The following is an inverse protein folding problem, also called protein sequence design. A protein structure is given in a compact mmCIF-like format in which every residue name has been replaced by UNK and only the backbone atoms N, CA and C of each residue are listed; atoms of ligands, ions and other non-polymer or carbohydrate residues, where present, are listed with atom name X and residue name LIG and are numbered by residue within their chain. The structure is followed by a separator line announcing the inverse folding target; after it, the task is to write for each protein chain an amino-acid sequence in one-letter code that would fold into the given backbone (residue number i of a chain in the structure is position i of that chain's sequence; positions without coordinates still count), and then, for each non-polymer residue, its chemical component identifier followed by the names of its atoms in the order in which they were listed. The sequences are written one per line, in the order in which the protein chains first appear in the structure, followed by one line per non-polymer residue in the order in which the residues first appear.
data_IF_825602030903
#
_entry.id   IF_825602030903
#
_cell.length_a   1.000
_cell.length_b   1.000
_cell.length_c   1.000
_cell.angle_alpha   90.00
_cell.angle_beta   90.00
_cell.angle_gamma   90.00
#
_symmetry.space_group_name_H-M   'P 1'
#
loop_
_entity.id
_entity.type
_entity.pdbx_description
1 polymer ?
#
# COMPACT_ATOMS: atom_id res chain seq x y z
N UNK A 1 27.57 1.61 29.43
CA UNK A 1 27.33 3.53 29.23
C UNK A 1 25.94 3.40 29.49
N UNK A 2 25.69 4.59 30.31
CA UNK A 2 24.04 4.76 30.81
C UNK A 2 23.43 5.60 29.54
N UNK A 3 21.82 5.47 29.27
CA UNK A 3 20.86 5.98 29.19
C UNK A 3 20.46 7.73 29.81
N UNK A 4 20.35 8.83 29.29
CA UNK A 4 19.82 9.80 30.62
C UNK A 4 18.41 9.59 30.11
N UNK A 5 17.92 10.19 31.35
CA UNK A 5 16.26 10.01 32.22
C UNK A 5 15.97 11.75 32.04
N UNK A 6 14.92 12.29 31.40
CA UNK A 6 14.36 13.67 31.88
C UNK A 6 13.75 13.45 33.21
N UNK A 7 13.58 14.83 32.96
CA UNK A 7 12.51 15.27 34.61
C UNK A 7 11.53 14.78 35.03
N UNK A 8 10.52 14.53 33.97
CA UNK A 8 9.22 13.96 34.24
C UNK A 8 9.81 12.17 33.59
N UNK A 9 10.77 11.34 34.24
CA UNK A 9 10.58 10.07 34.16
C UNK A 9 10.60 9.42 32.73
N UNK A 10 10.49 9.66 31.41
CA UNK A 10 10.10 9.31 30.55
C UNK A 10 11.35 8.70 29.61
N UNK A 11 11.36 7.37 29.18
CA UNK A 11 12.52 7.51 28.58
C UNK A 11 12.55 7.65 26.79
N UNK A 12 13.37 8.58 26.63
CA UNK A 12 12.98 9.83 25.43
C UNK A 12 13.91 8.76 24.71
N UNK A 13 13.29 8.35 23.02
CA UNK A 13 13.84 7.88 22.25
C UNK A 13 14.22 9.13 21.40
N UNK A 14 15.37 9.58 21.54
CA UNK A 14 16.32 10.66 20.24
C UNK A 14 16.92 9.26 18.76
N UNK A 15 15.55 9.56 18.25
CA UNK A 15 16.12 8.91 17.27
C UNK A 15 17.34 9.98 15.99
N UNK A 16 18.63 9.64 16.18
CA UNK A 16 19.72 9.84 15.22
C UNK A 16 19.61 8.90 14.56
N UNK A 17 19.45 9.48 12.77
CA UNK A 17 19.05 9.08 11.37
C UNK A 17 20.26 7.83 11.28
N UNK A 18 20.68 6.88 12.16
CA UNK A 18 21.77 6.32 11.52
C UNK A 18 22.42 5.15 12.27
N UNK A 19 21.66 3.96 12.63
CA UNK A 19 21.09 2.93 12.56
C UNK A 19 19.85 2.19 12.37
N UNK A 20 20.45 1.73 10.45
CA UNK A 20 19.69 1.19 9.97
C UNK A 20 20.31 -0.58 9.84
N UNK A 21 19.75 -1.41 10.05
CA UNK A 21 20.16 -2.71 9.57
C UNK A 21 21.04 -2.87 8.59
N UNK A 22 22.32 -3.36 8.12
CA UNK A 22 22.98 -3.40 7.00
C UNK A 22 22.18 -4.54 5.67
N UNK A 23 21.31 -5.39 6.62
CA UNK A 23 20.45 -6.15 5.49
C UNK A 23 19.84 -5.45 5.22
N UNK A 24 18.93 -4.52 6.00
CA UNK A 24 18.30 -3.45 5.11
C UNK A 24 18.12 -2.58 4.17
N UNK A 25 19.75 -2.01 4.14
CA UNK A 25 20.44 -1.09 3.30
C UNK A 25 20.69 -2.30 2.14
N UNK A 26 20.98 -3.30 2.21
CA UNK A 26 21.27 -4.12 1.25
C UNK A 26 19.75 -4.99 0.57
N UNK A 27 18.83 -5.15 1.23
CA UNK A 27 17.30 -5.47 1.18
C UNK A 27 16.88 -4.11 -0.21
N UNK A 28 17.17 -3.02 0.62
CA UNK A 28 16.80 -1.90 -0.63
C UNK A 28 18.12 -1.25 -1.54
N UNK A 29 19.13 -1.52 -1.16
CA UNK A 29 20.28 -1.30 -2.73
C UNK A 29 19.57 -2.65 -3.61
N UNK A 30 18.94 -4.40 -3.18
CA UNK A 30 18.93 -4.59 -4.31
C UNK A 30 17.60 -4.28 -5.06
N UNK A 31 16.45 -3.95 -3.90
CA UNK A 31 15.19 -3.23 -4.33
C UNK A 31 15.36 -2.60 -5.72
N UNK A 32 16.03 -1.31 -4.77
CA UNK A 32 16.52 0.02 -5.72
C UNK A 32 17.63 0.05 -7.03
N UNK A 33 18.33 -0.99 -6.96
CA UNK A 33 19.48 -0.79 -7.90
C UNK A 33 19.09 -0.77 -9.57
N UNK A 34 18.21 -0.55 -9.88
CA UNK A 34 18.05 -0.45 -11.51
C UNK A 34 16.20 -0.22 -11.17
N UNK A 35 15.52 0.45 -10.40
CA UNK A 35 13.49 0.11 -10.30
C UNK A 35 13.53 1.60 -10.00
N UNK A 36 12.52 2.29 -11.31
CA UNK A 36 12.24 3.33 -11.98
C UNK A 36 11.97 4.29 -10.29
N UNK A 37 12.16 5.26 -10.35
CA UNK A 37 11.38 6.11 -9.34
C UNK A 37 10.54 5.98 -9.17
N UNK A 38 9.39 5.69 -8.14
CA UNK A 38 7.76 6.12 -8.11
C UNK A 38 7.42 7.36 -7.97
N UNK A 39 7.04 8.00 -8.85
CA UNK A 39 6.26 9.55 -9.37
C UNK A 39 4.83 9.53 -8.66
N UNK A 40 4.75 10.77 -8.11
CA UNK A 40 3.28 11.42 -7.46
C UNK A 40 2.84 11.25 -8.95
N UNK A 41 1.11 11.03 -8.24
CA UNK A 41 0.04 10.63 -9.78
C UNK A 41 0.36 9.97 -10.59
N UNK A 42 1.01 8.85 -9.81
CA UNK A 42 1.31 7.58 -10.76
C UNK A 42 0.33 6.05 -9.92
N UNK A 43 -0.75 5.93 -10.70
CA UNK A 43 -0.42 4.13 -10.30
C UNK A 43 0.40 3.19 -10.36
N UNK A 44 0.53 1.94 -10.09
CA UNK A 44 2.00 0.97 -10.09
C UNK A 44 0.79 -0.01 -9.90
N UNK A 45 1.31 -0.98 -11.01
CA UNK A 45 0.57 -2.75 -10.98
C UNK A 45 2.18 -3.89 -10.55
N UNK A 46 2.19 -4.31 -8.98
CA UNK A 46 3.03 -5.10 -9.01
C UNK A 46 2.79 -6.67 -9.38
N UNK A 47 3.70 -6.99 -10.34
CA UNK A 47 3.31 -8.61 -10.22
C UNK A 47 3.88 -9.40 -9.57
N UNK A 48 2.95 -10.17 -8.37
CA UNK A 48 3.56 -11.02 -7.30
C UNK A 48 2.51 -11.76 -6.79
N UNK A 49 3.24 -13.14 -6.54
CA UNK A 49 2.28 -14.14 -5.68
C UNK A 49 1.47 -13.67 -4.45
N UNK A 50 2.24 -12.63 -3.52
CA UNK A 50 2.44 -12.51 -2.16
C UNK A 50 2.79 -10.75 -2.42
N UNK A 51 2.43 -10.00 -1.88
CA UNK A 51 2.27 -8.74 -1.82
C UNK A 51 3.80 -8.11 -0.84
N UNK A 52 4.99 -9.04 -1.27
CA UNK A 52 6.39 -8.77 -0.82
C UNK A 52 7.04 -7.42 -1.70
N UNK A 53 6.80 -7.46 -2.73
CA UNK A 53 7.74 -6.37 -3.61
C UNK A 53 6.76 -5.10 -3.08
N UNK A 54 5.49 -4.94 -3.32
CA UNK A 54 4.12 -4.01 -3.26
C UNK A 54 4.58 -3.20 -2.06
N UNK A 55 4.56 -3.85 -0.76
CA UNK A 55 4.78 -3.85 0.64
C UNK A 55 6.25 -3.21 0.44
N UNK A 56 7.63 -3.71 -0.18
CA UNK A 56 8.61 -3.02 0.75
C UNK A 56 8.43 -1.52 -0.35
N UNK A 57 8.37 -1.62 -1.44
CA UNK A 57 7.77 -0.35 -2.44
C UNK A 57 7.19 0.91 -1.27
N UNK A 58 6.13 0.26 -0.74
CA UNK A 58 5.25 1.10 0.25
C UNK A 58 5.83 1.81 1.41
N UNK A 59 6.76 1.01 1.84
CA UNK A 59 7.63 1.20 3.07
C UNK A 59 8.58 2.09 2.84
N UNK A 60 9.49 2.19 1.41
CA UNK A 60 9.53 3.43 1.13
C UNK A 60 9.29 4.61 0.87
N UNK A 61 8.03 4.13 0.58
CA UNK A 61 7.03 5.58 0.54
C UNK A 61 6.92 6.41 1.92
N UNK A 62 6.48 5.93 2.60
CA UNK A 62 6.30 6.18 4.50
C UNK A 62 7.60 6.57 4.93
N UNK A 63 8.76 5.67 4.43
CA UNK A 63 10.29 6.80 5.01
C UNK A 63 10.52 8.05 4.30
N UNK A 64 10.02 8.06 3.38
CA UNK A 64 9.44 9.28 2.31
C UNK A 64 8.40 10.32 2.73
N UNK A 65 8.00 10.00 3.49
CA UNK A 65 7.23 10.94 4.28
C UNK A 65 5.62 10.87 3.79
N UNK A 66 4.96 9.66 2.96
CA UNK A 66 3.77 9.55 2.32
C UNK A 66 3.01 9.20 3.46
N UNK A 67 1.97 9.08 3.67
CA UNK A 67 1.03 8.88 4.89
C UNK A 67 0.15 7.85 4.23
N UNK A 68 0.78 6.75 5.10
CA UNK A 68 0.19 4.84 4.44
C UNK A 68 -1.48 4.98 4.63
N UNK A 69 -1.85 4.30 4.10
CA UNK A 69 -2.88 3.52 3.81
C UNK A 69 -2.60 1.78 2.88
N UNK A 70 -2.78 0.77 3.76
CA UNK A 70 -3.23 -0.38 3.04
C UNK A 70 -4.46 -1.28 3.19
N UNK A 71 -4.68 -1.37 2.02
CA UNK A 71 -6.10 -2.09 2.06
C UNK A 71 -5.63 -3.84 1.54
N UNK A 72 -6.10 -4.66 2.48
CA UNK A 72 -5.34 -6.05 2.57
C UNK A 72 -6.54 -6.88 3.03
N UNK A 73 -6.47 -8.53 3.02
CA UNK A 73 -7.43 -9.64 3.05
C UNK A 73 -7.11 -10.19 4.51
N UNK A 74 -5.55 -8.99 5.26
CA UNK A 74 -4.86 -9.48 6.36
C UNK A 74 -5.49 -8.42 7.67
N UNK A 75 -5.83 -9.33 8.55
CA UNK A 75 -6.43 -9.05 10.02
C UNK A 75 -5.78 -7.32 10.21
N UNK A 76 -6.23 -6.38 10.62
CA UNK A 76 -5.03 -5.30 10.90
C UNK A 76 -4.74 -5.03 11.69
N UNK A 77 -4.49 -6.17 12.89
CA UNK A 77 -4.17 -6.58 13.54
C UNK A 77 -2.84 -7.48 13.60
N UNK A 78 -3.08 -8.17 12.06
CA UNK A 78 -1.49 -8.53 12.01
C UNK A 78 -0.26 -7.78 11.20
N UNK A 79 -1.03 -6.83 10.75
CA UNK A 79 -0.47 -6.11 9.89
C UNK A 79 0.20 -4.88 10.97
N UNK A 80 -0.07 -4.80 12.09
CA UNK A 80 0.19 -3.64 12.88
C UNK A 80 1.27 -4.52 13.54
N UNK A 81 1.01 -5.73 14.44
CA UNK A 81 2.32 -6.56 14.71
C UNK A 81 3.64 -6.60 13.39
N UNK A 82 3.39 -7.25 12.23
CA UNK A 82 4.19 -7.02 11.07
C UNK A 82 5.32 -5.82 11.23
N UNK A 83 4.78 -4.89 11.66
CA UNK A 83 5.08 -3.92 11.08
C UNK A 83 5.35 -2.76 12.65
N UNK A 84 5.97 -3.11 13.31
CA UNK A 84 6.08 -2.79 14.57
C UNK A 84 6.89 -1.02 14.37
N UNK A 85 6.25 0.26 14.95
CA UNK A 85 7.23 1.02 14.29
C UNK A 85 6.73 2.04 13.20
N UNK A 86 5.61 1.84 12.70
CA UNK A 86 5.45 2.09 11.50
C UNK A 86 3.72 2.18 11.39
N UNK A 87 3.37 3.34 11.96
CA UNK A 87 1.62 3.30 11.91
C UNK A 87 1.18 3.19 10.55
N UNK A 88 0.56 1.69 10.01
CA UNK A 88 -0.12 2.11 9.06
C UNK A 88 -1.73 1.73 9.56
N UNK A 89 -2.79 2.76 9.09
CA UNK A 89 -3.62 2.48 8.46
C UNK A 89 -4.26 1.53 7.35
N UNK A 90 -4.35 0.39 8.17
CA UNK A 90 -5.13 -0.92 7.14
C UNK A 90 -6.49 -0.62 7.23
N UNK A 91 -7.40 -0.93 6.04
CA UNK A 91 -8.48 -1.61 5.56
C UNK A 91 -8.46 -3.06 5.56
N UNK A 92 -9.39 -3.68 6.06
CA UNK A 92 -9.25 -5.34 6.07
C UNK A 92 -10.95 -5.43 5.06
N UNK A 93 -10.59 -6.16 4.15
CA UNK A 93 -11.40 -6.72 3.30
C UNK A 93 -11.75 -8.12 3.92
N UNK A 94 -13.35 -7.41 4.00
CA UNK A 94 -13.59 -8.89 5.02
C UNK A 94 -15.17 -8.79 4.56
N UNK A 95 -15.87 -10.23 4.82
CA UNK A 95 -17.40 -10.20 4.53
C UNK A 95 -18.08 -10.54 6.24
N UNK A 96 -17.00 -10.48 6.87
CA UNK A 96 -17.03 -10.63 8.68
C UNK A 96 -16.68 -9.33 9.25
N UNK A 97 -18.07 -8.98 10.06
CA UNK A 97 -18.06 -7.45 10.87
C UNK A 97 -16.59 -7.75 11.81
N UNK A 98 -15.84 -6.16 11.69
CA UNK A 98 -14.75 -5.84 12.16
C UNK A 98 -14.70 -4.46 12.46
N UNK A 99 -13.49 -4.41 13.53
CA UNK A 99 -13.09 -2.97 13.56
C UNK A 99 -11.85 -2.77 11.56
N UNK A 100 -12.30 -1.04 11.65
CA UNK A 100 -11.49 -0.84 9.94
C UNK A 100 -11.53 -1.67 8.93
N UNK A 101 -12.78 -2.30 8.67
CA UNK A 101 -12.86 -3.43 7.85
C UNK A 101 -14.08 -2.71 6.36
N UNK A 102 -13.67 -3.48 5.94
CA UNK A 102 -14.66 -2.97 4.13
C UNK A 102 -15.31 -3.84 3.92
N UNK A 103 -16.47 -4.68 3.76
CA UNK A 103 -17.31 -5.81 3.03
C UNK A 103 -16.69 -5.58 1.34
N UNK A 104 -16.60 -6.78 0.31
CA UNK A 104 -15.65 -6.39 -0.23
C UNK A 104 -16.98 -6.23 -1.85
N UNK A 105 -18.08 -6.34 -1.37
CA UNK A 105 -19.08 -6.06 -2.31
C UNK A 105 -19.37 -4.37 -2.20
N UNK A 106 -19.18 -4.14 -1.08
CA UNK A 106 -18.88 -2.12 -0.66
C UNK A 106 -18.00 -1.33 -1.27
N UNK A 107 -18.12 -1.53 -2.84
CA UNK A 107 -17.16 -1.14 -3.48
C UNK A 107 -17.34 0.65 -3.58
N UNK A 108 -18.19 1.12 -2.56
CA UNK A 108 -19.01 2.63 -2.93
C UNK A 108 -18.09 3.29 -1.34
N UNK A 109 -17.83 2.32 -0.47
CA UNK A 109 -17.66 2.65 1.16
C UNK A 109 -16.02 2.15 0.82
N UNK A 110 -15.76 1.46 -0.12
CA UNK A 110 -14.14 1.05 0.09
C UNK A 110 -13.45 2.40 -0.87
N UNK A 111 -13.97 2.94 -1.84
CA UNK A 111 -13.77 4.32 -3.03
C UNK A 111 -13.98 5.27 -1.44
N UNK A 112 -14.91 5.57 -0.99
CA UNK A 112 -14.81 6.85 -0.05
C UNK A 112 -13.85 6.88 0.78
N UNK A 113 -13.27 5.74 1.47
CA UNK A 113 -12.15 5.36 2.62
C UNK A 113 -11.09 5.57 2.10
N UNK A 114 -10.40 5.56 0.60
CA UNK A 114 -9.44 5.25 -0.20
C UNK A 114 -9.35 7.58 -0.79
N UNK A 115 -10.20 7.41 -0.86
CA UNK A 115 -10.64 8.76 -1.59
C UNK A 115 -10.21 9.92 -0.48
N UNK A 116 -10.77 9.62 0.68
CA UNK A 116 -10.90 10.46 2.13
C UNK A 116 -9.48 10.54 2.28
N UNK A 117 -8.51 9.51 1.96
CA UNK A 117 -7.51 9.17 2.85
C UNK A 117 -6.52 10.10 1.63
N UNK A 118 -6.55 10.03 1.08
CA UNK A 118 -5.71 10.73 -0.61
C UNK A 118 -6.30 12.24 -0.54
N UNK A 119 -7.37 12.71 -0.24
CA UNK A 119 -7.82 14.11 -0.30
C UNK A 119 -7.46 14.71 1.18
N UNK A 120 -7.03 13.84 1.89
CA UNK A 120 -6.81 14.58 3.99
C UNK A 120 -5.26 15.56 3.29
N UNK A 121 -4.66 16.02 2.22
CA UNK A 121 -3.54 16.91 2.28
C UNK A 121 -2.06 16.01 2.34
N UNK A 122 -0.83 16.75 1.65
CA UNK A 122 0.01 15.95 1.82
C UNK A 122 0.42 14.65 1.01
N UNK A 123 1.48 14.30 0.77
CA UNK A 123 1.61 12.90 0.15
C UNK A 123 1.52 11.86 0.89
N UNK A 124 0.43 10.58 0.19
CA UNK A 124 0.36 9.65 0.34
C UNK A 124 0.33 8.59 -0.49
N UNK A 125 0.35 7.10 -0.12
CA UNK A 125 0.87 6.24 -0.37
C UNK A 125 -0.36 5.37 -0.26
N UNK A 126 -1.20 4.58 -0.67
CA UNK A 126 -1.75 3.40 -1.17
C UNK A 126 -1.40 2.30 -1.80
N UNK A 127 -1.54 1.01 -0.74
CA UNK A 127 -1.31 -0.38 -1.50
C UNK A 127 -2.62 -1.41 -1.12
N UNK A 128 -2.47 -1.54 -2.76
CA UNK A 128 -4.19 -2.48 -3.06
C UNK A 128 -3.62 -3.81 -3.03
N UNK A 129 -3.63 -4.52 -1.83
CA UNK A 129 -3.47 -5.90 -1.90
C UNK A 129 -5.02 -7.08 -1.70
N UNK A 130 -5.16 -7.69 -2.86
CA UNK A 130 -6.63 -8.19 -3.03
C UNK A 130 -7.29 -7.90 -3.78
N UNK A 131 -6.94 -7.23 -5.06
CA UNK A 131 -7.76 -7.05 -6.23
C UNK A 131 -8.38 -8.46 -6.79
N UNK A 132 -7.52 -9.64 -6.45
CA UNK A 132 -8.47 -10.85 -6.86
C UNK A 132 -9.94 -10.98 -5.92
N UNK A 133 -9.44 -10.40 -4.69
CA UNK A 133 -10.78 -10.58 -3.43
C UNK A 133 -12.05 -10.75 -4.31
N UNK A 134 -11.63 -8.64 -4.28
CA UNK A 134 -12.28 -7.60 -5.02
C UNK A 134 -13.30 -8.19 -6.14
N UNK A 135 -12.18 -8.93 -7.40
CA UNK A 135 -12.67 -9.93 -8.41
C UNK A 135 -14.20 -10.97 -8.55
N UNK A 136 -13.21 -11.83 -7.34
CA UNK A 136 -14.21 -12.44 -7.07
C UNK A 136 -15.62 -12.30 -5.85
N UNK A 137 -15.89 -11.21 -5.79
CA UNK A 137 -17.18 -11.01 -4.99
C UNK A 137 -17.68 -9.88 -6.17
N UNK A 138 -17.44 -9.77 -7.20
CA UNK A 138 -18.17 -8.41 -8.02
C UNK A 138 -17.66 -9.19 -9.38
N UNK A 139 -18.64 -8.37 -10.11
CA UNK A 139 -18.77 -8.42 -11.51
C UNK A 139 -17.52 -7.50 -12.21
N UNK A 140 -16.83 -7.32 -12.81
CA UNK A 140 -15.31 -7.28 -13.65
C UNK A 140 -15.47 -6.01 -13.85
N UNK A 141 -16.31 -5.62 -14.36
CA UNK A 141 -17.00 -4.09 -15.22
C UNK A 141 -17.21 -3.08 -14.10
N UNK A 142 -17.36 -3.95 -12.55
CA UNK A 142 -17.30 -2.76 -11.98
C UNK A 142 -15.55 -2.72 -10.94
N UNK A 143 -14.77 -3.38 -10.61
CA UNK A 143 -13.78 -3.71 -10.58
C UNK A 143 -12.78 -2.72 -11.28
N UNK A 144 -13.09 -2.75 -13.08
CA UNK A 144 -12.80 -1.70 -13.65
C UNK A 144 -12.91 -0.46 -13.54
N UNK A 145 -14.67 -0.19 -13.25
CA UNK A 145 -14.55 1.00 -13.08
C UNK A 145 -14.30 2.17 -11.82
N UNK A 146 -14.13 1.10 -10.80
CA UNK A 146 -13.45 1.27 -9.13
C UNK A 146 -12.31 1.59 -9.48
N UNK A 147 -11.35 0.75 -10.26
CA UNK A 147 -9.74 1.29 -10.27
C UNK A 147 -9.80 2.23 -11.63
N UNK A 148 -9.92 2.73 -12.61
CA UNK A 148 -9.90 4.02 -13.40
C UNK A 148 -10.19 5.16 -12.45
N UNK A 149 -11.18 5.35 -11.72
CA UNK A 149 -11.62 6.22 -10.83
C UNK A 149 -10.94 6.32 -9.95
N UNK A 150 -9.78 5.41 -9.23
CA UNK A 150 -8.71 5.58 -8.21
C UNK A 150 -7.81 6.30 -9.15
N UNK A 151 -7.59 5.57 -9.93
CA UNK A 151 -6.55 6.10 -10.99
C UNK A 151 -6.58 7.88 -11.38
N UNK A 152 -7.58 8.50 -11.57
CA UNK A 152 -7.83 9.63 -11.70
C UNK A 152 -7.76 10.29 -10.45
N UNK A 153 -8.27 10.05 -9.23
CA UNK A 153 -8.06 10.79 -8.09
C UNK A 153 -6.59 10.97 -7.61
N UNK A 154 -5.72 9.55 -7.79
CA UNK A 154 -4.10 9.38 -7.85
C UNK A 154 -3.90 10.95 -8.55
N UNK A 155 -3.60 10.45 -9.74
CA UNK A 155 -3.15 11.45 -11.15
C UNK A 155 -3.54 12.94 -10.70
N UNK A 156 -4.70 13.54 -9.70
CA UNK A 156 -4.89 14.68 -9.40
C UNK A 156 -4.29 15.24 -8.33
N UNK A 157 -3.51 14.31 -7.59
CA UNK A 157 -3.16 14.36 -5.86
C UNK A 157 -1.59 13.73 -5.83
N UNK A 158 -0.94 14.84 -4.75
CA UNK A 158 0.60 13.96 -4.60
C UNK A 158 0.13 12.08 -4.10
N UNK A 159 0.04 11.76 -4.73
CA UNK A 159 -0.16 10.35 -4.00
C UNK A 159 0.70 9.48 -5.51
N UNK A 160 0.93 8.19 -4.61
CA UNK A 160 0.94 6.68 -5.50
C UNK A 160 0.39 5.42 -4.77
N UNK A 161 -0.92 4.40 -6.17
CA UNK A 161 -1.15 3.90 -5.71
C UNK A 161 -0.58 2.36 -6.06
N UNK A 162 -0.20 1.62 -5.51
CA UNK A 162 0.65 0.33 -5.35
C UNK A 162 -0.89 -0.75 -5.55
N UNK A 163 -0.93 -1.47 -6.18
CA UNK A 163 -1.64 -2.76 -7.14
C UNK A 163 -0.91 -3.95 -6.80
N UNK A 164 -0.82 -4.54 -6.15
CA UNK A 164 -0.16 -5.88 -5.84
C UNK A 164 -1.48 -7.03 -6.43
N UNK A 165 -0.71 -7.92 -7.47
CA UNK A 165 -1.45 -8.58 -8.32
C UNK A 165 -1.22 -9.83 -8.68
N UNK A 166 -1.83 -11.18 -8.51
CA UNK A 166 -1.53 -12.42 -8.99
C UNK A 166 -1.69 -12.41 -10.39
N UNK A 167 -1.06 -12.46 -11.47
CA UNK A 167 -2.02 -12.47 -12.91
C UNK A 167 -2.31 -13.54 -13.35
N UNK A 168 -1.64 -14.67 -12.68
CA UNK A 168 -2.40 -16.25 -12.64
C UNK A 168 -4.01 -16.04 -12.51
N UNK A 169 -4.67 -15.25 -11.84
CA UNK A 169 -5.76 -14.90 -10.86
C UNK A 169 -6.67 -14.55 -12.14
N UNK A 170 -6.43 -13.94 -13.33
CA UNK A 170 -7.03 -12.76 -14.09
C UNK A 170 -7.00 -13.40 -15.51
N UNK A 171 -8.28 -13.48 -16.14
CA UNK A 171 -8.04 -13.44 -17.93
C UNK A 171 -7.23 -12.49 -18.48
N UNK A 172 -6.66 -13.10 -19.31
CA UNK A 172 -5.51 -12.10 -20.26
C UNK A 172 -6.58 -10.83 -20.64
N UNK A 173 -7.68 -10.37 -20.64
CA UNK A 173 -8.26 -9.33 -21.58
C UNK A 173 -8.50 -8.50 -19.78
N UNK A 174 -8.97 -9.20 -18.74
CA UNK A 174 -8.93 -8.49 -17.38
C UNK A 174 -7.34 -8.08 -17.17
N UNK A 175 -6.23 -8.83 -17.76
CA UNK A 175 -5.12 -8.00 -16.72
C UNK A 175 -4.63 -7.47 -17.58
N UNK A 176 -4.94 -6.68 -19.23
CA UNK A 176 -4.67 -6.18 -19.83
C UNK A 176 -5.53 -4.45 -19.91
N UNK A 177 -6.68 -4.76 -18.94
CA UNK A 177 -7.54 -3.33 -18.56
C UNK A 177 -6.97 -3.09 -17.51
N UNK A 178 -6.65 -3.77 -16.20
CA UNK A 178 -5.49 -3.60 -14.90
C UNK A 178 -4.29 -2.50 -15.43
N UNK A 179 -3.41 -3.35 -16.71
CA UNK A 179 -2.10 -2.00 -16.86
C UNK A 179 -2.30 -1.20 -17.61
N UNK A 180 -3.96 -0.84 -18.20
CA UNK A 180 -3.46 -0.15 -19.29
C UNK A 180 -3.51 1.41 -18.68
N UNK A 181 -4.11 1.49 -17.98
CA UNK A 181 -4.14 3.10 -16.66
C UNK A 181 -3.01 3.37 -15.98
N UNK A 182 -1.96 2.04 -15.70
CA UNK A 182 -0.96 1.91 -14.58
C UNK A 182 0.32 1.56 -15.19
N UNK A 183 1.34 2.22 -14.53
CA UNK A 183 2.82 1.26 -14.86
C UNK A 183 2.96 0.58 -14.44
N UNK A 184 3.24 -0.96 -15.13
CA UNK A 184 3.38 -1.89 -14.66
C UNK A 184 5.05 -2.46 -14.41
N UNK A 185 5.25 -2.83 -13.21
CA UNK A 185 6.13 -3.14 -12.41
C UNK A 185 6.47 -4.77 -11.96
N UNK A 186 7.35 -5.19 -13.39
CA UNK A 186 7.68 -6.90 -13.28
C UNK A 186 9.28 -6.89 -11.99
N UNK A 187 8.61 -8.45 -12.21
CA UNK A 187 9.67 -9.16 -11.05
C UNK A 187 11.00 -8.92 -11.72
N UNK A 188 12.29 -8.61 -11.75
CA UNK A 188 13.27 -8.51 -11.96
C UNK A 188 13.56 -10.16 -12.57
#
# INVERSE_FOLDING_TARGET
MGVPINRAGRRTWVSTSKDMPEEDELFASLLFGRRKELEEGRSYVVKERKPDQGLALFLALIEKGYRPLMITRQHPNHVRRAHLGVDIRAIWLSTTLGKDYVDPHNLAALTNQIVEHIRRGGKSAVLLDGVEYLMINNEPARIWKFLEFLNEVVAQNPSVLLISVDERAFEPRDLALLERDAVVLDKP
#
